data_IF_404473241899
#
_entry.id   IF_404473241899
#
_cell.length_a   1.000
_cell.length_b   1.000
_cell.length_c   1.000
_cell.angle_alpha   90.00
_cell.angle_beta   90.00
_cell.angle_gamma   90.00
#
_symmetry.space_group_name_H-M   'P 1'
#
loop_
_entity.id
_entity.type
_entity.pdbx_description
1 polymer ?
#
# COMPACT_ATOMS: atom_id res chain seq x y z
N UNK A 1 16.66 -5.86 3.88
CA UNK A 1 17.29 -6.82 2.83
C UNK A 1 18.74 -6.75 3.01
N UNK A 2 19.17 -8.15 2.91
CA UNK A 2 20.99 -7.93 2.74
C UNK A 2 21.31 -8.13 0.95
N UNK A 3 22.48 -7.33 0.81
CA UNK A 3 22.85 -7.22 -0.46
C UNK A 3 22.86 -8.44 -0.91
N UNK A 4 22.63 -8.56 -2.35
CA UNK A 4 23.55 -10.30 -2.94
C UNK A 4 24.87 -9.87 -3.62
N UNK A 5 25.76 -11.24 -3.28
CA UNK A 5 26.47 -10.86 -3.72
C UNK A 5 26.87 -11.17 -5.33
N UNK A 6 26.05 -11.40 -6.21
CA UNK A 6 25.88 -10.70 -7.16
C UNK A 6 26.72 -9.70 -8.00
N UNK A 7 27.09 -9.83 -8.85
CA UNK A 7 28.37 -9.05 -9.65
C UNK A 7 27.81 -9.32 -10.98
N UNK A 8 27.87 -7.65 -11.34
CA UNK A 8 27.45 -7.91 -13.18
C UNK A 8 28.81 -8.48 -14.26
N UNK A 9 28.30 -9.15 -14.93
CA UNK A 9 28.94 -9.58 -16.46
C UNK A 9 29.69 -8.09 -17.15
N UNK A 10 30.51 -8.00 -17.59
CA UNK A 10 30.64 -6.86 -18.77
C UNK A 10 29.81 -7.19 -19.82
N UNK A 11 29.03 -6.04 -20.19
CA UNK A 11 27.93 -6.24 -21.11
C UNK A 11 26.43 -6.24 -20.47
N UNK A 12 26.32 -6.56 -19.46
CA UNK A 12 24.89 -6.77 -18.59
C UNK A 12 23.95 -5.58 -18.19
N UNK A 13 22.84 -5.64 -18.55
CA UNK A 13 21.86 -4.45 -18.38
C UNK A 13 21.58 -4.46 -17.35
N UNK A 14 21.36 -2.73 -16.95
CA UNK A 14 21.29 -2.19 -15.48
C UNK A 14 19.39 -1.50 -15.79
N UNK A 15 19.03 -1.41 -14.69
CA UNK A 15 17.90 -0.50 -14.75
C UNK A 15 17.49 0.24 -13.64
N UNK A 16 16.98 1.19 -13.66
CA UNK A 16 16.99 2.65 -12.41
C UNK A 16 15.63 2.47 -11.88
N UNK A 17 15.74 2.33 -10.56
CA UNK A 17 14.85 2.63 -9.57
C UNK A 17 14.16 3.43 -9.56
N UNK A 18 12.44 2.94 -9.63
CA UNK A 18 11.87 4.49 -9.85
C UNK A 18 11.49 5.18 -8.53
N UNK A 19 12.19 4.67 -7.28
CA UNK A 19 12.31 5.50 -6.05
C UNK A 19 13.21 6.50 -5.75
N UNK A 20 14.58 5.31 -5.61
CA UNK A 20 16.06 5.89 -5.22
C UNK A 20 16.84 6.78 -6.91
N UNK A 21 16.28 6.39 -7.92
CA UNK A 21 17.14 6.93 -9.36
C UNK A 21 18.02 6.30 -9.29
N UNK A 22 18.89 5.12 -8.69
CA UNK A 22 20.19 4.42 -8.44
C UNK A 22 19.79 2.79 -9.30
N UNK A 23 20.87 3.06 -9.80
CA UNK A 23 21.24 1.61 -10.88
C UNK A 23 21.30 0.56 -10.12
N UNK A 24 21.01 -0.44 -10.66
CA UNK A 24 21.01 -1.82 -10.35
C UNK A 24 20.83 -3.06 -11.60
N UNK A 25 21.06 -4.03 -11.58
CA UNK A 25 21.45 -5.23 -12.57
C UNK A 25 19.99 -5.29 -12.61
N UNK A 26 19.53 -5.44 -14.05
CA UNK A 26 18.04 -5.91 -14.42
C UNK A 26 18.26 -7.51 -14.97
N UNK A 27 17.85 -8.41 -13.75
CA UNK A 27 17.49 -9.38 -14.14
C UNK A 27 16.48 -9.81 -13.64
N UNK A 28 15.26 -9.74 -14.28
CA UNK A 28 13.84 -9.68 -14.33
C UNK A 28 14.20 -10.71 -15.58
N UNK A 29 13.11 -11.94 -15.05
CA UNK A 29 13.09 -13.08 -16.21
C UNK A 29 13.10 -12.63 -17.76
N UNK A 30 13.31 -13.34 -18.39
CA UNK A 30 13.71 -13.44 -19.52
C UNK A 30 14.58 -12.41 -20.16
N UNK A 31 15.34 -11.18 -19.38
CA UNK A 31 16.59 -10.34 -20.29
C UNK A 31 17.62 -11.28 -19.61
N UNK A 32 18.11 -11.93 -18.51
CA UNK A 32 19.39 -12.59 -18.79
C UNK A 32 19.07 -13.77 -19.60
N UNK A 33 20.00 -14.09 -20.28
CA UNK A 33 20.39 -15.57 -21.21
C UNK A 33 21.61 -16.39 -20.71
N UNK A 34 22.02 -16.04 -19.20
CA UNK A 34 22.95 -16.89 -18.93
C UNK A 34 22.48 -17.76 -18.00
N UNK A 35 22.08 -18.78 -18.15
CA UNK A 35 21.38 -19.95 -17.29
C UNK A 35 22.65 -20.28 -16.16
N UNK A 36 22.19 -19.79 -14.92
CA UNK A 36 22.84 -20.25 -13.77
C UNK A 36 21.55 -19.90 -13.07
N UNK A 37 20.90 -21.18 -12.53
CA UNK A 37 19.89 -21.50 -11.58
C UNK A 37 20.57 -20.88 -10.10
N UNK A 38 20.86 -19.85 -9.80
CA UNK A 38 21.49 -20.22 -8.14
C UNK A 38 20.96 -18.64 -7.67
N UNK A 39 19.72 -19.34 -6.99
CA UNK A 39 19.29 -18.17 -6.03
C UNK A 39 18.16 -17.65 -6.75
N UNK A 40 16.91 -18.03 -5.89
CA UNK A 40 15.89 -16.81 -6.54
C UNK A 40 16.05 -15.67 -6.70
N UNK A 41 15.79 -15.04 -7.85
CA UNK A 41 16.39 -13.41 -7.78
C UNK A 41 15.06 -12.74 -7.01
N UNK A 42 14.90 -12.19 -6.18
CA UNK A 42 14.21 -11.13 -5.57
C UNK A 42 13.33 -10.33 -6.63
N UNK A 43 11.45 -10.40 -6.82
CA UNK A 43 11.42 -9.69 -7.62
C UNK A 43 11.55 -7.91 -7.55
N UNK A 44 11.99 -7.55 -8.86
CA UNK A 44 12.25 -6.56 -8.95
C UNK A 44 10.98 -5.43 -9.68
N UNK A 45 9.40 -5.70 -9.91
CA UNK A 45 8.72 -4.89 -10.59
C UNK A 45 7.74 -4.95 -9.61
N UNK A 46 6.58 -3.80 -9.62
CA UNK A 46 5.70 -4.64 -8.80
C UNK A 46 4.30 -4.84 -9.79
N UNK A 47 3.59 -5.75 -9.23
CA UNK A 47 2.51 -6.38 -10.19
C UNK A 47 2.12 -5.82 -11.24
N UNK A 48 1.45 -4.39 -10.00
CA UNK A 48 0.60 -3.39 -10.07
C UNK A 48 0.79 -2.58 -11.50
N UNK A 49 1.64 -1.97 -11.44
CA UNK A 49 1.90 -0.89 -12.26
C UNK A 49 3.09 -0.95 -12.82
N UNK A 50 3.39 -2.47 -12.81
CA UNK A 50 4.93 -3.05 -13.54
C UNK A 50 6.59 -2.00 -13.54
N UNK A 51 6.38 -1.01 -12.71
CA UNK A 51 7.32 0.14 -12.79
C UNK A 51 8.27 -0.98 -11.47
N UNK A 52 9.43 -0.07 -11.74
CA UNK A 52 11.30 -1.41 -11.42
C UNK A 52 10.98 -0.65 -9.60
N UNK A 53 11.86 -1.44 -9.24
CA UNK A 53 12.25 -0.89 -7.57
C UNK A 53 13.44 -1.84 -7.35
N UNK A 54 14.46 -1.44 -6.54
CA UNK A 54 15.61 -1.82 -5.60
C UNK A 54 14.97 -2.88 -4.41
N UNK A 55 14.23 -2.12 -3.71
CA UNK A 55 14.19 -2.48 -2.19
C UNK A 55 14.14 -4.28 -1.85
N UNK A 56 13.45 -4.60 -2.62
CA UNK A 56 13.36 -6.64 -2.79
C UNK A 56 14.91 -6.87 -2.81
N UNK A 57 15.33 -6.37 -3.76
CA UNK A 57 16.75 -6.61 -4.18
C UNK A 57 18.13 -6.60 -3.07
N UNK A 58 18.02 -5.70 -2.76
CA UNK A 58 19.02 -5.13 -1.68
C UNK A 58 18.76 -3.72 -0.64
N UNK A 59 17.74 -3.82 -0.37
CA UNK A 59 17.25 -2.54 0.53
C UNK A 59 17.57 -1.00 -0.12
N UNK A 60 16.52 -0.42 -0.52
CA UNK A 60 16.80 1.06 -1.07
C UNK A 60 16.88 1.80 0.31
N UNK A 61 18.33 2.55 0.04
CA UNK A 61 19.06 3.76 0.41
C UNK A 61 18.39 5.14 1.04
N UNK A 62 17.58 5.25 0.25
CA UNK A 62 16.64 7.22 -0.09
C UNK A 62 15.93 7.19 1.84
N UNK A 63 16.93 7.85 2.37
CA UNK A 63 16.75 8.40 3.47
C UNK A 63 15.14 8.36 4.01
N UNK A 64 14.44 8.76 3.11
CA UNK A 64 12.36 8.14 3.35
C UNK A 64 11.93 6.96 2.74
N UNK A 65 12.41 5.93 2.62
CA UNK A 65 11.92 5.15 1.91
C UNK A 65 11.91 3.81 2.88
N UNK A 66 10.62 3.65 3.25
CA UNK A 66 10.61 2.49 4.16
C UNK A 66 10.05 1.35 3.36
N UNK A 67 10.66 0.95 2.36
CA UNK A 67 10.69 0.09 1.16
C UNK A 67 9.55 0.26 -0.17
N UNK A 68 10.45 0.88 -1.40
CA UNK A 68 9.79 1.30 -2.46
C UNK A 68 9.02 -0.12 -2.95
N UNK A 69 9.65 -1.46 -2.53
CA UNK A 69 8.97 -2.50 -3.41
C UNK A 69 8.70 -3.52 -1.73
N UNK A 70 7.65 -4.54 -2.08
CA UNK A 70 7.54 -5.71 -0.82
C UNK A 70 5.94 -6.09 -1.23
N UNK A 71 5.95 -7.50 -0.30
CA UNK A 71 4.67 -8.18 -0.38
C UNK A 71 3.49 -7.24 0.20
N UNK A 72 2.56 -7.29 -0.26
CA UNK A 72 1.30 -6.21 0.70
C UNK A 72 1.10 -6.12 1.68
N UNK A 73 1.17 -7.18 2.13
CA UNK A 73 1.32 -7.81 4.18
C UNK A 73 2.51 -6.94 4.52
N UNK A 74 3.51 -6.78 3.89
CA UNK A 74 4.91 -6.08 4.68
C UNK A 74 5.38 -4.49 4.54
N UNK A 75 4.42 -4.17 3.59
CA UNK A 75 4.49 -3.04 3.43
C UNK A 75 4.44 -2.19 4.65
N UNK A 76 5.63 -1.18 5.13
CA UNK A 76 5.58 -0.07 5.85
C UNK A 76 5.10 1.16 5.81
N UNK A 77 3.65 1.36 6.27
CA UNK A 77 3.20 2.80 5.68
C UNK A 77 3.65 3.53 7.04
N UNK A 78 4.09 4.97 7.32
CA UNK A 78 3.98 5.92 8.46
C UNK A 78 2.54 6.14 8.84
N UNK A 79 2.53 6.50 10.53
CA UNK A 79 1.65 6.58 10.82
C UNK A 79 0.98 8.09 10.41
N UNK A 80 1.66 9.03 9.89
CA UNK A 80 1.12 9.81 9.15
C UNK A 80 0.03 9.73 7.86
N UNK A 81 -0.07 8.51 7.62
CA UNK A 81 -0.55 8.07 6.33
C UNK A 81 -1.94 8.20 7.15
N UNK A 82 -2.53 7.49 8.38
CA UNK A 82 -4.01 7.26 8.72
C UNK A 82 -4.80 8.64 8.49
N UNK A 83 -4.00 9.80 8.92
CA UNK A 83 -5.13 11.46 8.79
C UNK A 83 -5.48 11.40 6.97
N UNK A 84 -5.11 10.76 6.02
CA UNK A 84 -5.42 10.74 4.53
C UNK A 84 -6.56 9.22 4.22
N UNK A 85 -6.13 8.27 5.19
CA UNK A 85 -6.18 6.99 4.66
C UNK A 85 -7.95 6.50 4.46
N UNK A 86 -9.04 7.56 4.85
CA UNK A 86 -10.31 7.68 4.69
C UNK A 86 -10.51 8.52 3.25
N UNK A 87 -10.07 8.23 1.79
CA UNK A 87 -10.39 9.15 0.56
C UNK A 87 -10.08 10.75 0.97
N UNK A 88 -8.50 10.55 1.88
CA UNK A 88 -8.14 12.55 2.29
C UNK A 88 -9.63 13.21 3.02
N UNK A 89 -10.60 12.32 3.19
CA UNK A 89 -11.27 13.12 4.18
C UNK A 89 -10.94 13.06 5.50
N UNK A 90 -9.92 14.27 6.05
CA UNK A 90 -9.56 14.33 7.55
C UNK A 90 -10.38 14.15 8.38
N UNK A 91 -12.01 14.47 8.64
CA UNK A 91 -12.81 14.18 9.56
C UNK A 91 -13.22 12.51 9.51
N UNK A 92 -13.79 11.96 8.60
CA UNK A 92 -13.71 10.42 8.74
C UNK A 92 -12.26 9.87 9.20
N UNK A 93 -10.77 10.09 8.98
CA UNK A 93 -9.47 9.80 9.14
C UNK A 93 -9.30 9.99 10.24
N UNK A 94 -9.69 11.40 10.78
CA UNK A 94 -9.45 11.32 12.28
C UNK A 94 -10.37 10.35 13.01
N UNK A 95 -11.77 10.18 12.80
CA UNK A 95 -12.74 9.08 13.46
C UNK A 95 -12.40 7.91 13.76
N UNK A 96 -11.60 7.70 12.02
CA UNK A 96 -10.94 5.97 12.31
C UNK A 96 -9.57 5.87 13.20
N UNK A 97 -8.91 6.77 12.97
CA UNK A 97 -7.59 7.60 14.06
C UNK A 97 -8.43 6.94 15.82
N UNK A 98 -9.03 7.95 16.18
CA UNK A 98 -9.46 7.89 17.48
C UNK A 98 -9.99 6.61 17.76
N UNK A 99 -10.48 5.80 17.05
CA UNK A 99 -11.41 4.40 17.07
C UNK A 99 -10.00 3.30 17.07
N UNK A 100 -9.19 3.58 16.64
CA UNK A 100 -8.16 2.25 16.72
C UNK A 100 -6.76 2.74 17.53
N UNK A 101 -6.79 4.09 17.89
CA UNK A 101 -5.97 4.41 19.31
C UNK A 101 -7.11 3.52 20.40
N UNK A 102 -8.33 3.89 20.45
CA UNK A 102 -9.31 3.12 21.17
C UNK A 102 -9.04 2.04 21.70
N UNK A 103 -8.78 1.19 20.20
CA UNK A 103 -8.04 -0.79 20.62
C UNK A 103 -7.30 -0.76 20.48
N UNK A 104 -6.08 0.22 20.74
CA UNK A 104 -4.90 -0.15 20.94
C UNK A 104 -4.47 -1.25 19.54
N UNK A 105 -4.82 -0.73 18.47
CA UNK A 105 -4.67 -0.83 17.07
C UNK A 105 -3.87 0.09 16.14
N UNK A 106 -2.16 -0.77 15.89
CA UNK A 106 -1.53 0.10 14.80
C UNK A 106 -1.75 0.08 13.51
N UNK A 107 -1.06 0.38 12.41
CA UNK A 107 -1.39 0.69 11.23
C UNK A 107 -0.94 -0.83 10.89
N UNK A 108 -0.09 -1.72 10.96
CA UNK A 108 0.77 -2.50 10.50
C UNK A 108 -0.91 -3.50 10.83
N UNK A 109 -1.24 -3.20 12.29
CA UNK A 109 -1.94 -4.44 12.38
C UNK A 109 -3.60 -4.21 11.63
N UNK A 110 -3.85 -2.83 11.87
CA UNK A 110 -5.20 -2.47 10.56
C UNK A 110 -5.11 -2.85 9.34
N UNK A 111 -3.44 -2.87 8.78
CA UNK A 111 -3.31 -3.68 7.10
C UNK A 111 -3.64 -4.94 7.35
N UNK A 112 -2.85 -6.03 8.42
CA UNK A 112 -3.08 -7.10 8.42
C UNK A 112 -4.55 -7.37 8.42
N UNK A 113 -5.53 -6.90 9.34
CA UNK A 113 -7.04 -7.44 9.21
C UNK A 113 -7.56 -6.83 8.09
N UNK A 114 -7.12 -5.93 7.32
CA UNK A 114 -7.76 -5.78 5.85
C UNK A 114 -7.57 -6.61 4.79
N UNK A 115 -6.39 -7.07 4.80
CA UNK A 115 -5.47 -7.80 4.01
C UNK A 115 -5.84 -9.19 3.89
N UNK A 116 -6.62 -10.01 5.41
CA UNK A 116 -7.22 -11.20 6.03
C UNK A 116 -8.60 -11.03 5.07
N UNK A 117 -9.23 -9.93 5.20
CA UNK A 117 -10.78 -9.49 3.89
C UNK A 117 -10.59 -9.82 2.84
N UNK A 118 -8.99 -9.28 2.40
CA UNK A 118 -9.16 -8.99 1.07
C UNK A 118 -8.90 -10.60 0.55
N UNK A 119 -8.05 -11.26 1.37
CA UNK A 119 -7.45 -12.88 0.59
C UNK A 119 -8.97 -13.72 0.31
N UNK A 120 -9.93 -13.51 1.57
CA UNK A 120 -11.10 -13.96 1.20
C UNK A 120 -12.56 -13.52 0.60
N UNK A 121 -11.92 -12.30 0.20
CA UNK A 121 -12.33 -11.71 -0.91
C UNK A 121 -13.57 -11.18 -0.34
N UNK A 122 -13.95 -10.84 1.23
CA UNK A 122 -14.80 -10.01 1.32
C UNK A 122 -14.73 -8.54 1.16
N UNK A 123 -13.21 -8.04 1.22
CA UNK A 123 -12.84 -7.08 1.09
C UNK A 123 -12.54 -6.65 -0.46
N UNK A 124 -12.58 -5.28 -1.19
CA UNK A 124 -12.32 -5.41 -2.79
C UNK A 124 -11.50 -3.94 -2.55
N UNK A 125 -10.72 -3.75 -3.60
CA UNK A 125 -9.74 -2.65 -3.84
C UNK A 125 -9.76 -2.19 -5.33
N UNK A 126 -9.14 -1.36 -5.95
CA UNK A 126 -9.21 -0.31 -7.28
C UNK A 126 -8.13 -1.65 -8.39
N UNK A 127 -7.41 -2.13 -7.55
CA UNK A 127 -6.59 -3.11 -8.23
C UNK A 127 -6.82 -5.07 -8.09
N UNK A 128 -7.49 -5.02 -6.96
CA UNK A 128 -8.13 -6.95 -6.75
C UNK A 128 -8.56 -7.32 -7.69
N UNK A 129 -9.39 -6.49 -8.65
CA UNK A 129 -10.17 -8.08 -9.47
C UNK A 129 -9.31 -7.86 -10.82
N UNK A 130 -8.61 -6.67 -11.43
CA UNK A 130 -7.38 -6.39 -12.58
C UNK A 130 -6.45 -7.24 -12.38
N UNK A 131 -5.70 -7.14 -11.48
CA UNK A 131 -4.47 -7.86 -10.78
C UNK A 131 -4.15 -9.12 -9.81
N UNK A 132 -5.64 -9.58 -9.36
CA UNK A 132 -5.57 -10.65 -8.74
C UNK A 132 -4.75 -10.29 -7.25
N UNK A 133 -5.19 -9.16 -6.61
CA UNK A 133 -4.12 -8.71 -5.73
C UNK A 133 -4.56 -9.33 -4.53
N UNK A 134 -3.64 -10.01 -3.70
CA UNK A 134 -3.60 -10.33 -2.49
C UNK A 134 -2.30 -9.77 -1.64
N UNK A 135 -2.85 -10.27 -0.34
CA UNK A 135 -1.47 -9.77 0.28
C UNK A 135 -0.24 -10.58 0.42
N UNK A 136 0.22 -11.21 -0.55
CA UNK A 136 1.29 -11.38 -0.80
C UNK A 136 1.69 -11.10 -2.00
N UNK A 137 0.81 -10.32 -2.69
CA UNK A 137 1.14 -9.69 -4.07
C UNK A 137 2.73 -9.10 -3.72
N UNK A 138 3.45 -8.73 -4.99
CA UNK A 138 4.56 -7.72 -4.35
C UNK A 138 4.55 -6.06 -5.32
N UNK A 139 4.21 -5.42 -4.70
CA UNK A 139 3.40 -4.32 -4.66
C UNK A 139 4.48 -2.90 -4.42
N UNK A 140 4.26 -1.69 -5.10
CA UNK A 140 5.05 -0.69 -4.67
C UNK A 140 3.79 0.32 -4.03
N UNK A 141 4.97 1.19 -2.37
CA UNK A 141 4.44 1.73 -1.75
C UNK A 141 2.87 2.72 -2.30
N UNK A 142 2.92 3.35 -3.55
CA UNK A 142 1.93 4.18 -4.12
C UNK A 142 1.09 3.03 -4.15
N UNK A 143 0.89 2.27 -5.01
CA UNK A 143 -0.35 1.11 -4.99
C UNK A 143 -0.50 0.60 -3.64
N UNK A 144 0.19 0.19 -3.01
CA UNK A 144 -0.27 -0.44 -1.64
C UNK A 144 -0.58 0.52 -1.14
N UNK A 145 -0.06 2.23 -0.74
CA UNK A 145 -0.99 2.64 0.00
C UNK A 145 -2.52 2.87 -0.61
N UNK A 146 -2.95 3.24 -1.98
CA UNK A 146 -3.76 3.64 -2.92
C UNK A 146 -4.95 2.08 -2.45
N UNK A 147 -4.46 0.98 -2.40
CA UNK A 147 -5.14 -0.43 -2.51
C UNK A 147 -5.93 -0.40 -0.54
N UNK A 148 -4.28 0.24 0.31
CA UNK A 148 -5.00 0.36 1.11
C UNK A 148 -5.96 1.72 1.98
N UNK A 149 -6.32 2.55 0.97
CA UNK A 149 -7.14 3.09 1.17
C UNK A 149 -8.70 2.63 0.91
N UNK A 150 -8.48 1.88 -0.41
CA UNK A 150 -9.57 1.18 0.04
C UNK A 150 -10.56 0.40 0.67
N UNK A 151 -9.30 -0.43 1.04
CA UNK A 151 -9.24 -1.54 2.43
C UNK A 151 -9.81 -0.47 3.33
N UNK A 152 -9.29 0.25 3.91
CA UNK A 152 -9.48 0.65 4.95
C UNK A 152 -10.89 1.64 5.30
N UNK A 153 -10.82 1.70 4.18
CA UNK A 153 -12.69 2.29 4.04
C UNK A 153 -13.51 1.78 4.17
N UNK A 154 -13.25 -0.01 4.09
CA UNK A 154 -14.55 -0.75 4.01
C UNK A 154 -14.25 -1.31 5.61
N UNK A 155 -13.12 -1.18 5.91
CA UNK A 155 -12.48 -1.35 7.70
C UNK A 155 -13.66 -0.38 8.42
N UNK A 156 -13.00 0.73 8.19
CA UNK A 156 -14.09 1.79 8.55
C UNK A 156 -15.89 2.18 8.91
N UNK A 157 -16.46 1.17 7.68
CA UNK A 157 -17.70 1.18 7.28
C UNK A 157 -18.45 -0.05 8.06
N UNK A 158 -17.23 -1.06 8.39
CA UNK A 158 -18.06 -2.25 9.18
C UNK A 158 -17.50 -2.26 10.62
N UNK A 159 -17.24 -1.08 11.35
CA UNK A 159 -17.20 -0.51 12.18
C UNK A 159 -18.57 -0.47 13.42
N UNK A 160 -19.03 -1.19 13.93
CA UNK A 160 -20.44 -0.98 14.62
C UNK A 160 -20.90 0.58 15.09
N UNK A 161 -22.14 0.67 14.81
CA UNK A 161 -22.71 2.26 14.83
C UNK A 161 -22.20 2.87 16.69
N UNK A 162 -22.40 1.62 17.32
CA UNK A 162 -22.64 1.59 18.87
C UNK A 162 -20.61 2.40 19.56
N UNK A 163 -19.99 1.50 18.79
CA UNK A 163 -18.24 1.89 18.83
C UNK A 163 -17.69 3.08 18.21
N UNK A 164 -18.72 3.75 17.33
CA UNK A 164 -18.43 5.34 17.16
C UNK A 164 -19.19 6.29 17.91
N UNK A 165 -18.71 7.71 17.66
CA UNK A 165 -18.68 8.94 17.91
C UNK A 165 -20.05 9.26 17.97
N UNK A 166 -21.16 9.75 18.80
CA UNK A 166 -22.52 10.03 17.96
C UNK A 166 -22.26 11.05 16.50
N UNK A 167 -21.32 11.86 16.61
CA UNK A 167 -21.24 12.84 14.88
C UNK A 167 -20.75 11.84 14.17
N UNK A 168 -20.45 10.97 14.32
CA UNK A 168 -20.48 10.05 13.35
C UNK A 168 -21.66 9.14 12.88
N UNK A 169 -22.37 9.29 13.54
CA UNK A 169 -23.32 8.27 13.27
C UNK A 169 -24.52 9.10 13.02
N UNK A 170 -24.92 10.35 13.32
CA UNK A 170 -26.05 11.39 13.15
C UNK A 170 -25.58 11.84 11.88
N UNK A 171 -24.77 11.57 11.07
CA UNK A 171 -24.16 12.29 9.69
C UNK A 171 -25.37 11.93 8.66
N UNK A 172 -25.67 12.64 7.80
CA UNK A 172 -26.40 12.44 6.47
C UNK A 172 -25.66 12.17 5.88
N UNK A 173 -25.68 11.01 5.18
CA UNK A 173 -25.43 10.28 3.64
C UNK A 173 -25.40 11.45 2.73
N UNK A 174 -23.91 11.78 2.23
CA UNK A 174 -23.35 12.32 0.78
C UNK A 174 -24.33 11.84 -0.03
N UNK A 175 -24.92 12.44 -0.97
CA UNK A 175 -25.15 12.03 -1.95
C UNK A 175 -24.19 11.36 -3.16
N UNK A 176 -22.79 11.77 -3.11
CA UNK A 176 -21.72 11.35 -3.77
C UNK A 176 -21.06 10.04 -2.72
N UNK A 177 -21.39 9.95 -1.56
CA UNK A 177 -20.46 8.97 -1.11
C UNK A 177 -19.32 9.45 -0.85
N UNK A 178 -18.64 7.78 -0.98
CA UNK A 178 -17.02 7.56 -1.50
C UNK A 178 -16.00 8.53 -2.36
N UNK A 179 -17.04 8.84 -3.13
CA UNK A 179 -17.06 9.36 -4.35
C UNK A 179 -16.97 11.14 -4.10
N UNK A 180 -17.16 11.49 -3.28
CA UNK A 180 -17.47 12.71 -3.19
C UNK A 180 -15.95 13.53 -3.35
N UNK A 181 -15.42 14.52 -4.21
CA UNK A 181 -14.17 15.23 -4.31
C UNK A 181 -14.10 16.40 -3.52
N UNK A 182 -15.61 16.96 -2.88
CA UNK A 182 -15.55 18.38 -2.20
C UNK A 182 -15.40 17.80 -0.44
N UNK A 183 -15.26 16.54 -0.43
CA UNK A 183 -14.86 16.21 1.06
C UNK A 183 -13.61 15.87 1.28
N UNK A 184 -12.48 16.61 0.27
CA UNK A 184 -10.96 16.62 0.23
C UNK A 184 -10.59 17.57 0.69
N UNK A 185 -10.99 19.12 0.14
CA UNK A 185 -10.72 20.66 0.22
C UNK A 185 -11.84 21.21 1.11
N UNK A 186 -12.58 20.51 1.70
CA UNK A 186 -14.04 21.23 2.40
C UNK A 186 -13.92 20.86 3.84
N UNK A 187 -13.47 21.30 4.82
CA UNK A 187 -13.67 20.96 5.97
C UNK A 187 -15.26 20.87 6.68
N UNK A 188 -16.21 21.95 5.83
CA UNK A 188 -17.39 21.50 6.43
C UNK A 188 -17.88 20.72 5.71
N UNK A 189 -17.85 20.31 4.57
CA UNK A 189 -18.50 19.00 4.09
C UNK A 189 -18.04 18.18 4.23
N UNK A 190 -16.57 17.88 4.97
CA UNK A 190 -16.37 16.99 5.36
C UNK A 190 -17.13 16.18 7.05
N UNK A 191 -17.46 17.64 7.53
CA UNK A 191 -18.05 17.52 8.86
C UNK A 191 -19.89 17.24 8.49
N UNK A 192 -20.09 17.94 7.89
CA UNK A 192 -21.52 17.97 7.62
C UNK A 192 -22.16 17.60 6.44
#
# INVERSE_FOLDING_TARGET
PTPSPYTCYPGSPHIICTCCREYMPDRRPGITSTGTASSAVPPLTCSVCSRVFCHLYWGCQRSDCNGCLNQFKDMKFVDGCLTTLINNNNCESEILKNYLAGKNIGVDELLQKCLEKLDVKAYTSIDSTRHNLTSTSVICYRCGLRNFQDLAYQYRRDIPADELPASATSKPDCYWGKNCRTQKNKPHHARY
#
